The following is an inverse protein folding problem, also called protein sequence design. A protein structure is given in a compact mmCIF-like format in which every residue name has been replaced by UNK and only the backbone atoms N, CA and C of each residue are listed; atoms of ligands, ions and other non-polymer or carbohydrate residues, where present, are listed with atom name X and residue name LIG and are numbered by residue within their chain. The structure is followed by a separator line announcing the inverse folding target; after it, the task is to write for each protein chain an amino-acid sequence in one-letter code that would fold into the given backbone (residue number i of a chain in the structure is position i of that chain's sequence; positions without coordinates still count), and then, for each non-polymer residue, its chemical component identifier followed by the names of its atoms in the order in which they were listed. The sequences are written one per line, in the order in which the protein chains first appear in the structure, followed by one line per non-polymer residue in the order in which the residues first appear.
data_IF_201683150282
#
_entry.id   IF_201683150282
#
_cell.length_a   1.000
_cell.length_b   1.000
_cell.length_c   1.000
_cell.angle_alpha   90.00
_cell.angle_beta   90.00
_cell.angle_gamma   90.00
#
_symmetry.space_group_name_H-M   'P 1'
#
loop_
_entity.id
_entity.type
_entity.pdbx_description
1 polymer ?
#
# COMPACT_ATOMS: atom_id res chain seq x y z
N UNK A 1 -13.19 -57.03 -27.94
CA UNK A 1 -12.39 -55.96 -28.05
C UNK A 1 -13.28 -54.55 -28.46
N UNK A 2 -14.61 -54.57 -29.11
CA UNK A 2 -15.46 -53.67 -29.40
C UNK A 2 -15.51 -52.34 -28.03
N UNK A 3 -15.95 -53.14 -27.40
CA UNK A 3 -16.70 -52.36 -25.96
C UNK A 3 -14.93 -51.17 -25.50
N UNK A 4 -13.33 -52.10 -25.88
CA UNK A 4 -12.11 -51.12 -25.58
C UNK A 4 -12.30 -50.23 -25.88
N UNK A 5 -12.62 -49.95 -27.59
CA UNK A 5 -12.04 -48.91 -28.36
C UNK A 5 -13.41 -48.20 -28.70
N UNK A 6 -14.53 -48.07 -27.67
CA UNK A 6 -15.65 -47.15 -27.71
C UNK A 6 -15.35 -46.98 -26.50
N UNK A 7 -14.60 -46.95 -25.17
CA UNK A 7 -14.36 -46.39 -24.24
C UNK A 7 -13.13 -45.74 -24.65
N UNK A 8 -12.10 -46.00 -25.38
CA UNK A 8 -10.66 -45.12 -26.06
C UNK A 8 -11.26 -43.52 -26.55
N UNK A 9 -12.23 -43.90 -27.55
CA UNK A 9 -12.69 -42.46 -28.52
C UNK A 9 -13.70 -41.81 -27.47
N UNK A 10 -14.24 -42.07 -26.29
CA UNK A 10 -15.01 -41.04 -25.39
C UNK A 10 -14.07 -40.61 -24.79
N UNK A 11 -13.26 -41.66 -24.16
CA UNK A 11 -12.27 -40.59 -23.59
C UNK A 11 -11.05 -39.82 -24.09
N UNK A 12 -11.15 -39.62 -25.34
CA UNK A 12 -10.44 -38.48 -26.45
C UNK A 12 -11.32 -37.47 -26.64
N UNK A 13 -12.43 -37.61 -26.70
CA UNK A 13 -13.96 -36.84 -26.84
C UNK A 13 -13.45 -35.94 -25.58
N UNK A 14 -13.96 -36.57 -24.63
CA UNK A 14 -14.07 -35.96 -23.24
C UNK A 14 -12.99 -34.56 -22.87
N UNK A 15 -11.74 -35.41 -23.48
CA UNK A 15 -10.50 -34.82 -23.06
C UNK A 15 -10.31 -33.15 -24.62
N UNK A 16 -10.67 -33.32 -25.69
CA UNK A 16 -10.94 -32.31 -26.34
C UNK A 16 -12.20 -31.50 -26.16
N UNK A 17 -13.11 -32.02 -25.49
CA UNK A 17 -14.07 -31.30 -25.23
C UNK A 17 -13.56 -30.22 -24.02
N UNK A 18 -13.05 -30.80 -22.84
CA UNK A 18 -12.68 -29.67 -21.94
C UNK A 18 -11.74 -28.56 -22.21
N UNK A 19 -10.98 -28.40 -23.05
CA UNK A 19 -10.31 -27.82 -24.10
C UNK A 19 -11.09 -26.13 -23.45
N UNK A 20 -12.33 -26.26 -23.19
CA UNK A 20 -13.61 -24.94 -23.13
C UNK A 20 -13.51 -24.97 -21.61
N UNK A 21 -12.84 -25.84 -20.98
CA UNK A 21 -13.34 -25.05 -18.95
C UNK A 21 -12.07 -24.29 -18.62
N UNK A 22 -11.77 -23.18 -18.88
CA UNK A 22 -10.91 -22.14 -18.39
C UNK A 22 -11.47 -21.74 -17.47
N UNK A 23 -11.32 -21.66 -16.25
CA UNK A 23 -11.56 -21.11 -15.29
C UNK A 23 -10.83 -19.49 -15.61
N UNK A 24 -11.86 -19.06 -16.80
CA UNK A 24 -11.25 -17.16 -16.98
C UNK A 24 -11.86 -16.86 -15.53
N UNK A 25 -10.69 -16.76 -14.62
CA UNK A 25 -10.39 -15.81 -13.77
C UNK A 25 -10.28 -14.45 -14.45
N UNK A 26 -11.37 -13.63 -14.81
CA UNK A 26 -11.73 -12.45 -15.62
C UNK A 26 -10.65 -11.47 -14.74
N UNK A 27 -9.71 -10.91 -14.97
CA UNK A 27 -8.81 -10.36 -14.51
C UNK A 27 -9.54 -9.48 -13.73
N UNK A 28 -10.75 -8.98 -14.81
CA UNK A 28 -11.57 -7.75 -14.35
C UNK A 28 -12.72 -8.22 -14.37
N UNK A 29 -13.72 -7.82 -12.71
CA UNK A 29 -15.23 -8.30 -12.93
C UNK A 29 -15.98 -7.84 -13.54
N UNK A 30 -16.80 -7.91 -14.78
CA UNK A 30 -17.75 -7.64 -14.88
C UNK A 30 -18.99 -6.76 -14.67
N UNK A 31 -19.19 -7.04 -13.49
CA UNK A 31 -20.19 -6.14 -12.72
C UNK A 31 -19.42 -5.06 -12.31
N UNK A 32 -18.27 -4.88 -11.58
CA UNK A 32 -17.69 -3.58 -10.94
C UNK A 32 -16.43 -2.74 -11.82
N UNK A 33 -16.17 -3.70 -12.66
CA UNK A 33 -15.03 -3.33 -13.80
C UNK A 33 -13.73 -3.56 -13.16
N UNK A 34 -13.54 -3.80 -11.92
CA UNK A 34 -12.19 -3.41 -11.49
C UNK A 34 -11.59 -5.08 -11.24
N UNK A 35 -10.18 -4.47 -11.24
CA UNK A 35 -8.99 -5.59 -11.21
C UNK A 35 -9.37 -6.22 -10.07
N UNK A 36 -8.70 -7.76 -10.09
CA UNK A 36 -8.68 -8.76 -9.08
C UNK A 36 -8.44 -7.96 -7.87
N UNK A 37 -7.23 -7.77 -8.18
CA UNK A 37 -6.20 -6.82 -7.36
C UNK A 37 -6.10 -5.36 -6.48
N UNK A 38 -7.12 -4.53 -7.77
CA UNK A 38 -7.98 -3.02 -7.30
C UNK A 38 -8.79 -3.91 -5.90
N UNK A 39 -9.68 -4.91 -6.00
CA UNK A 39 -10.38 -5.49 -5.21
C UNK A 39 -9.52 -6.11 -3.97
N UNK A 40 -8.53 -6.63 -4.15
CA UNK A 40 -7.60 -6.88 -2.83
C UNK A 40 -7.39 -5.84 -1.89
N UNK A 41 -6.55 -4.52 -2.87
CA UNK A 41 -5.95 -3.15 -2.29
C UNK A 41 -7.41 -2.52 -1.41
N UNK A 42 -8.85 -2.55 -2.06
CA UNK A 42 -9.83 -1.55 -1.53
C UNK A 42 -10.05 -2.65 -0.13
N UNK A 43 -10.10 -4.08 -0.26
CA UNK A 43 -10.49 -4.88 1.03
C UNK A 43 -9.32 -4.54 1.95
N UNK A 44 -8.03 -4.68 1.91
CA UNK A 44 -7.14 -4.48 2.46
C UNK A 44 -6.87 -2.98 3.01
N UNK A 45 -6.98 -1.72 2.36
CA UNK A 45 -7.78 -0.35 2.68
C UNK A 45 -8.96 -0.38 3.67
N UNK A 46 -9.87 -0.66 3.67
CA UNK A 46 -11.44 -1.09 4.48
C UNK A 46 -10.89 -1.61 5.65
N UNK A 47 -9.92 -2.52 6.01
CA UNK A 47 -9.61 -3.49 6.95
C UNK A 47 -8.40 -2.58 7.61
N UNK A 48 -7.21 -1.55 6.92
CA UNK A 48 -7.00 -0.39 7.69
C UNK A 48 -7.31 0.54 8.30
N UNK A 49 -8.54 0.72 7.56
CA UNK A 49 -8.92 2.25 8.15
C UNK A 49 -9.80 1.60 10.04
N UNK A 50 -10.07 0.37 9.77
CA UNK A 50 -10.69 -0.44 11.30
C UNK A 50 -9.58 0.15 12.30
N UNK A 51 -7.82 -0.30 12.18
CA UNK A 51 -6.73 -0.47 12.85
C UNK A 51 -6.66 1.22 13.18
N UNK A 52 -6.59 2.33 12.13
CA UNK A 52 -5.89 3.35 12.07
C UNK A 52 -7.04 4.11 13.59
N UNK A 53 -7.95 4.06 13.63
CA UNK A 53 -8.68 4.65 14.79
C UNK A 53 -8.05 4.17 16.38
N UNK A 54 -7.85 2.65 16.39
CA UNK A 54 -6.89 2.30 17.29
C UNK A 54 -6.13 2.46 17.34
N UNK A 55 -5.34 2.45 16.68
CA UNK A 55 -3.91 3.27 16.52
C UNK A 55 -3.53 4.54 17.65
N UNK A 56 -4.82 5.11 16.34
CA UNK A 56 -4.47 6.62 16.96
C UNK A 56 -4.86 7.06 17.95
N UNK A 57 -6.14 6.03 18.69
CA UNK A 57 -6.21 6.19 20.17
C UNK A 57 -5.39 5.87 21.43
N UNK A 58 -4.06 4.58 20.88
CA UNK A 58 -3.15 4.55 21.78
C UNK A 58 -2.33 5.61 21.54
N UNK A 59 -1.78 5.70 20.71
CA UNK A 59 -0.87 7.07 20.55
C UNK A 59 -1.02 8.13 21.35
N UNK A 60 -2.33 8.82 21.05
CA UNK A 60 -2.92 9.39 22.39
C UNK A 60 -2.21 9.65 23.64
N UNK A 61 -2.86 8.21 24.06
CA UNK A 61 -2.78 8.08 25.66
C UNK A 61 -1.14 8.01 25.65
N UNK A 62 -0.54 7.29 24.84
CA UNK A 62 1.40 7.13 24.89
C UNK A 62 1.73 8.72 25.04
N UNK A 63 1.01 9.74 24.17
CA UNK A 63 1.51 11.00 24.07
C UNK A 63 1.14 11.76 25.06
N UNK A 64 0.13 11.86 26.10
CA UNK A 64 -0.08 12.58 27.33
C UNK A 64 0.67 11.92 28.44
N UNK A 65 0.82 10.58 28.15
CA UNK A 65 1.44 10.33 29.32
C UNK A 65 2.88 10.36 29.54
N UNK A 66 3.89 10.60 28.09
CA UNK A 66 5.28 11.16 27.90
C UNK A 66 4.91 12.88 28.22
N UNK A 67 4.09 13.51 27.72
CA UNK A 67 4.04 14.50 28.05
C UNK A 67 3.80 15.21 29.62
N UNK A 68 3.20 14.17 30.66
CA UNK A 68 3.50 14.61 31.77
C UNK A 68 4.57 14.27 32.47
N UNK A 69 5.18 13.21 32.19
CA UNK A 69 6.51 12.70 32.40
C UNK A 69 7.24 13.63 31.95
N UNK A 70 7.58 14.23 31.20
CA UNK A 70 8.22 15.41 30.93
C UNK A 70 7.83 16.50 31.41
N UNK A 71 7.01 16.64 31.74
CA UNK A 71 6.22 18.21 32.20
C UNK A 71 6.78 18.14 34.06
N UNK A 72 6.78 16.91 34.20
CA UNK A 72 7.42 16.69 35.93
C UNK A 72 8.89 16.59 35.92
N UNK A 73 9.76 16.37 35.47
CA UNK A 73 11.16 16.09 35.03
C UNK A 73 11.21 17.79 34.88
N UNK A 74 11.18 18.17 33.89
CA UNK A 74 11.40 19.71 33.67
C UNK A 74 11.35 20.80 34.63
N UNK A 75 9.85 20.78 35.15
CA UNK A 75 9.35 21.58 35.96
C UNK A 75 9.55 21.41 37.41
N UNK A 76 10.18 19.84 37.67
CA UNK A 76 11.10 19.51 38.78
C UNK A 76 12.30 19.69 39.31
N UNK A 77 12.98 20.00 37.90
CA UNK A 77 14.07 20.21 38.37
C UNK A 77 14.29 21.50 38.30
N UNK A 78 13.25 22.51 37.44
CA UNK A 78 13.49 24.09 37.90
C UNK A 78 12.61 24.16 39.56
N UNK A 79 11.97 23.87 39.89
CA UNK A 79 11.62 23.63 41.58
C UNK A 79 12.88 23.55 42.48
N UNK A 80 13.70 22.79 42.05
CA UNK A 80 15.02 22.72 43.22
C UNK A 80 15.78 23.22 42.76
N UNK A 81 16.20 23.93 41.53
CA UNK A 81 16.94 25.09 41.35
C UNK A 81 16.41 26.62 41.61
N UNK A 82 15.64 26.56 42.22
CA UNK A 82 14.74 27.98 42.67
C UNK A 82 14.84 28.78 41.52
N UNK A 83 13.96 28.14 40.38
CA UNK A 83 13.81 28.84 39.17
C UNK A 83 13.32 30.22 39.14
N UNK A 84 13.40 31.89 38.82
CA UNK A 84 12.47 32.88 38.67
C UNK A 84 11.31 32.58 37.92
N UNK A 85 10.38 33.41 38.32
CA UNK A 85 9.10 33.39 37.37
C UNK A 85 8.89 33.53 35.66
N UNK A 86 10.16 34.38 35.46
CA UNK A 86 10.52 34.48 34.24
C UNK A 86 10.76 33.60 33.72
N UNK A 87 12.02 32.76 34.28
CA UNK A 87 12.43 31.73 33.61
C UNK A 87 11.15 30.31 33.87
N UNK A 88 10.52 30.35 34.63
CA UNK A 88 9.41 29.61 34.44
C UNK A 88 8.60 29.26 33.41
N UNK A 89 7.99 31.16 33.22
CA UNK A 89 7.10 31.44 32.35
C UNK A 89 7.61 30.91 30.68
N UNK A 90 8.97 31.53 30.56
CA UNK A 90 9.61 31.40 29.11
C UNK A 90 9.66 29.52 28.64
N UNK A 91 10.25 28.81 30.05
CA UNK A 91 9.91 27.49 29.60
C UNK A 91 8.64 26.76 29.17
N UNK A 92 7.37 27.48 30.02
CA UNK A 92 6.35 27.03 30.55
C UNK A 92 5.66 27.14 28.75
N UNK A 93 5.92 28.61 28.04
CA UNK A 93 5.75 28.91 26.77
C UNK A 93 6.09 27.89 25.73
N UNK A 94 7.66 27.46 25.69
CA UNK A 94 8.36 26.89 24.73
C UNK A 94 7.75 25.37 25.25
N UNK A 95 7.47 24.50 26.08
CA UNK A 95 6.56 23.46 26.82
C UNK A 95 5.51 23.25 25.81
N UNK A 96 4.42 24.47 26.15
CA UNK A 96 3.37 23.96 25.44
C UNK A 96 2.84 24.62 23.87
N UNK A 97 3.96 24.99 23.30
CA UNK A 97 3.98 25.23 22.05
C UNK A 97 4.40 23.75 21.50
N UNK A 98 5.53 23.63 22.19
CA UNK A 98 6.34 22.14 21.53
C UNK A 98 5.10 21.07 21.62
N UNK A 99 4.43 20.75 23.11
CA UNK A 99 3.25 19.85 23.07
C UNK A 99 2.00 20.25 22.26
N UNK A 100 1.75 21.32 22.05
CA UNK A 100 1.03 21.89 20.91
C UNK A 100 0.85 21.15 19.72
N UNK A 101 2.07 21.52 19.39
CA UNK A 101 2.41 21.32 17.95
C UNK A 101 2.59 19.91 17.50
N UNK A 102 3.29 19.26 18.60
CA UNK A 102 3.10 17.55 18.47
C UNK A 102 2.06 17.07 18.73
N UNK A 103 1.12 17.14 19.47
CA UNK A 103 -0.47 16.79 19.47
C UNK A 103 -1.34 17.44 18.14
N UNK A 104 -0.74 18.60 17.59
CA UNK A 104 -1.87 19.16 16.59
C UNK A 104 -1.25 17.92 15.58
N UNK A 105 -0.19 17.63 15.39
CA UNK A 105 0.49 16.94 14.13
C UNK A 105 0.05 15.44 14.21
N UNK A 106 0.02 14.78 15.73
CA UNK A 106 -0.44 13.45 16.29
C UNK A 106 -2.23 13.55 15.62
N UNK A 107 -2.55 14.54 15.63
CA UNK A 107 -4.50 14.24 15.60
C UNK A 107 -4.45 14.65 14.14
N UNK A 108 -3.96 15.32 13.80
CA UNK A 108 -4.11 16.17 12.18
C UNK A 108 -3.39 15.60 10.94
N UNK A 109 -2.19 14.57 10.97
CA UNK A 109 -1.57 13.79 10.41
C UNK A 109 -2.35 12.54 9.63
N UNK A 110 -3.00 11.91 10.33
CA UNK A 110 -3.80 11.32 9.75
C UNK A 110 -5.24 11.49 9.47
N UNK A 111 -5.83 12.08 10.65
CA UNK A 111 -7.55 12.56 10.90
C UNK A 111 -7.25 14.10 10.70
N UNK A 112 -8.37 13.92 10.03
CA UNK A 112 -8.72 15.65 9.76
C UNK A 112 -7.87 16.00 8.43
N UNK A 113 -6.87 16.55 8.10
CA UNK A 113 -6.38 17.28 7.10
C UNK A 113 -5.23 16.17 6.18
N UNK A 114 -5.13 14.90 7.02
CA UNK A 114 -4.71 14.33 5.90
C UNK A 114 -2.94 14.22 5.61
N UNK A 115 -2.15 15.16 6.19
CA UNK A 115 -1.37 15.56 6.25
C UNK A 115 -0.38 14.26 5.56
N UNK A 116 -0.65 13.53 6.32
CA UNK A 116 0.80 12.21 5.68
C UNK A 116 0.12 11.94 4.25
N UNK A 117 -0.97 11.90 4.07
CA UNK A 117 -1.88 11.28 3.18
C UNK A 117 -1.45 11.98 1.49
N UNK A 118 -1.73 13.41 1.99
CA UNK A 118 -0.97 14.49 0.85
C UNK A 118 0.48 14.88 0.59
N UNK A 119 1.47 14.37 1.87
CA UNK A 119 3.34 13.98 1.53
C UNK A 119 3.00 12.87 0.63
N UNK A 120 2.45 11.73 0.88
CA UNK A 120 3.08 10.33 0.56
C UNK A 120 2.74 10.90 -1.61
N UNK A 121 1.06 11.26 -1.71
CA UNK A 121 0.70 12.13 -2.87
C UNK A 121 1.98 13.21 -3.21
N UNK A 122 2.39 14.32 -2.70
CA UNK A 122 3.65 14.70 -3.39
C UNK A 122 4.27 14.13 -3.94
N UNK A 123 5.44 13.19 -3.21
CA UNK A 123 6.12 12.12 -3.41
C UNK A 123 5.76 11.51 -4.39
N UNK A 124 4.71 10.69 -4.59
CA UNK A 124 4.10 9.75 -6.06
C UNK A 124 4.03 10.79 -7.09
N UNK A 125 4.10 12.38 -6.83
CA UNK A 125 3.66 12.59 -7.95
C UNK A 125 5.50 13.31 -8.23
N UNK A 126 6.02 13.71 -6.98
CA UNK A 126 7.42 13.96 -7.77
C UNK A 126 8.08 13.15 -8.84
N UNK A 127 7.78 11.41 -8.02
CA UNK A 127 8.52 10.33 -8.68
C UNK A 127 7.47 9.69 -10.24
N UNK A 128 6.78 10.29 -10.53
CA UNK A 128 5.72 10.24 -11.72
C UNK A 128 6.66 11.08 -12.11
N UNK A 129 6.92 11.92 -12.33
CA UNK A 129 7.30 13.25 -12.97
C UNK A 129 9.12 13.20 -13.22
N UNK A 130 9.41 12.89 -12.45
CA UNK A 130 10.86 12.38 -12.79
C UNK A 130 11.08 11.06 -13.41
N UNK A 131 10.07 10.40 -13.34
CA UNK A 131 10.55 8.70 -14.29
C UNK A 131 9.84 9.51 -15.59
N UNK A 132 9.01 10.40 -15.59
CA UNK A 132 8.63 10.29 -17.35
C UNK A 132 7.54 9.30 -17.61
N UNK A 133 6.70 8.82 -16.21
CA UNK A 133 5.30 8.01 -16.56
C UNK A 133 3.99 8.67 -16.32
N UNK A 134 3.69 9.19 -18.33
CA UNK A 134 2.26 9.70 -18.12
C UNK A 134 1.28 9.34 -17.65
N UNK A 135 1.09 8.22 -17.10
CA UNK A 135 0.14 7.00 -16.57
C UNK A 135 -0.42 7.36 -15.07
N UNK A 136 0.31 8.36 -14.57
CA UNK A 136 0.34 8.14 -13.02
C UNK A 136 0.50 7.17 -12.13
N UNK A 137 0.65 6.77 -10.76
CA UNK A 137 1.48 6.02 -10.14
C UNK A 137 0.42 5.13 -9.47
N UNK A 138 -0.66 4.24 -9.88
CA UNK A 138 -1.67 3.61 -9.55
C UNK A 138 -1.10 2.06 -9.52
N UNK A 139 -1.42 1.85 -8.31
CA UNK A 139 -0.42 0.21 -7.97
C UNK A 139 -1.08 -0.27 -9.25
N UNK A 140 -1.85 -0.58 -9.33
CA UNK A 140 -2.11 -1.52 -10.64
C UNK A 140 -1.39 -1.29 -12.06
N UNK A 141 -0.75 0.07 -12.26
CA UNK A 141 -0.44 0.29 -13.21
C UNK A 141 1.03 -0.31 -13.23
N UNK A 142 1.81 -0.24 -12.50
CA UNK A 142 3.04 -1.21 -12.31
C UNK A 142 3.13 -2.47 -12.93
N UNK A 143 1.90 -2.87 -11.72
CA UNK A 143 1.40 -4.65 -12.11
C UNK A 143 1.51 -4.65 -13.50
N UNK A 144 0.55 -3.97 -14.19
CA UNK A 144 -0.11 -3.66 -15.45
C UNK A 144 0.95 -3.66 -16.44
N UNK A 145 2.07 -3.05 -16.44
CA UNK A 145 3.38 -2.73 -17.26
C UNK A 145 4.06 -4.06 -16.85
N UNK A 146 4.13 -4.58 -15.64
CA UNK A 146 4.91 -6.06 -15.76
C UNK A 146 4.33 -6.81 -16.48
N UNK A 147 2.87 -7.37 -16.40
CA UNK A 147 2.37 -8.22 -16.94
C UNK A 147 2.17 -7.98 -18.57
N UNK A 148 2.64 -6.40 -19.46
CA UNK A 148 2.49 -6.29 -20.13
C UNK A 148 4.12 -6.16 -21.01
N UNK A 149 5.51 -6.33 -20.18
CA UNK A 149 6.69 -6.62 -20.88
C UNK A 149 6.53 -8.17 -20.65
N UNK A 150 5.79 -8.75 -19.37
CA UNK A 150 5.68 -10.47 -19.87
C UNK A 150 5.15 -11.08 -20.71
N UNK A 151 4.17 -10.20 -21.23
CA UNK A 151 3.26 -10.58 -21.93
C UNK A 151 3.71 -10.30 -23.50
N UNK A 152 4.62 -9.47 -23.65
CA UNK A 152 5.61 -8.80 -24.99
C UNK A 152 6.96 -10.02 -25.08
N UNK A 153 7.56 -10.04 -23.83
CA UNK A 153 8.34 -11.38 -24.09
C UNK A 153 7.72 -12.61 -24.60
N UNK A 154 6.61 -12.99 -23.93
CA UNK A 154 5.94 -14.51 -24.20
C UNK A 154 5.44 -14.60 -25.69
N UNK A 155 5.16 -13.05 -26.13
CA UNK A 155 4.83 -13.12 -27.67
C UNK A 155 6.24 -13.23 -28.61
N UNK A 156 7.36 -12.19 -28.36
CA UNK A 156 8.39 -12.44 -28.88
C UNK A 156 9.45 -13.77 -28.53
N UNK A 157 8.95 -14.91 -27.65
CA UNK A 157 9.15 -16.07 -27.52
C UNK A 157 8.74 -16.81 -28.55
N UNK A 158 9.19 -16.66 -30.15
CA UNK A 158 9.46 -17.67 -30.72
C UNK A 158 9.29 -19.32 -30.63
N UNK A 159 8.25 -20.14 -30.20
CA UNK A 159 8.39 -21.29 -30.15
C UNK A 159 8.71 -22.11 -31.56
N UNK A 160 9.10 -21.44 -32.44
CA UNK A 160 9.26 -21.82 -33.78
C UNK A 160 11.16 -21.68 -34.00
N UNK A 161 11.83 -20.91 -33.61
CA UNK A 161 12.99 -20.38 -33.70
C UNK A 161 13.75 -20.44 -32.43
N UNK A 162 13.91 -22.08 -31.58
CA UNK A 162 14.69 -21.57 -30.45
C UNK A 162 16.38 -21.44 -30.00
N UNK A 163 16.65 -21.14 -31.49
CA UNK A 163 18.30 -20.48 -31.42
C UNK A 163 17.72 -18.84 -31.06
N UNK A 164 16.96 -18.12 -31.56
CA UNK A 164 16.61 -16.69 -31.30
C UNK A 164 16.51 -16.55 -29.45
N UNK A 165 15.58 -17.45 -29.29
CA UNK A 165 15.30 -17.18 -27.70
C UNK A 165 16.39 -17.36 -26.52
N UNK A 166 17.85 -18.15 -26.90
CA UNK A 166 18.75 -18.20 -25.89
C UNK A 166 19.44 -16.99 -25.62
N UNK A 167 19.16 -15.66 -27.05
CA UNK A 167 20.03 -14.29 -27.14
C UNK A 167 19.49 -13.42 -26.19
N UNK A 168 17.61 -13.93 -26.10
CA UNK A 168 16.73 -12.72 -25.32
C UNK A 168 17.11 -13.05 -23.44
N UNK A 169 17.62 -14.47 -23.05
CA UNK A 169 17.78 -14.84 -22.02
C UNK A 169 18.85 -14.17 -21.17
N UNK A 170 19.69 -13.42 -21.39
CA UNK A 170 21.26 -13.45 -20.71
C UNK A 170 21.20 -11.68 -21.57
#
# INVERSE_FOLDING_TARGET
MLRIQLSFFVFVFLLSASSSSFAELSYIDPATNQSVLDQVVQKFHGKVKTWQNIIQGAAERLFWTLVLISMVWTFGMMLLRRADIGEFFAEFTRFIIFTGFFFWLLTNAVSGHNIAGTIISSMQQLGSGAANLSGGTSHSSIMDVGFLILSQAWNNLSVMQPVDSFIAVI
#
